data_IF_020441509147
#
_entry.id   IF_020441509147
#
_cell.length_a   1.000
_cell.length_b   1.000
_cell.length_c   1.000
_cell.angle_alpha   90.00
_cell.angle_beta   90.00
_cell.angle_gamma   90.00
#
_symmetry.space_group_name_H-M   'P 1'
#
loop_
_entity.id
_entity.type
_entity.pdbx_description
1 polymer ?
#
# COMPACT_ATOMS: atom_id res chain seq x y z
N UNK A 1 -27.76 -3.59 -21.00
CA UNK A 1 -26.43 -4.68 -21.12
C UNK A 1 -26.47 -6.27 -21.59
N UNK A 2 -25.86 -6.27 -22.59
CA UNK A 2 -25.53 -6.88 -23.32
C UNK A 2 -24.58 -8.09 -22.33
N UNK A 3 -25.17 -9.22 -22.06
CA UNK A 3 -24.38 -10.42 -21.59
C UNK A 3 -23.92 -10.83 -22.87
N UNK A 4 -22.28 -10.90 -22.86
CA UNK A 4 -21.57 -11.19 -23.40
C UNK A 4 -20.80 -13.10 -23.24
N UNK A 5 -20.92 -14.17 -24.33
CA UNK A 5 -20.82 -15.31 -23.33
C UNK A 5 -18.97 -15.52 -24.30
N UNK A 6 -17.58 -14.87 -23.65
CA UNK A 6 -16.70 -14.94 -23.84
C UNK A 6 -16.11 -16.43 -24.17
N UNK A 7 -16.70 -17.18 -23.48
CA UNK A 7 -16.33 -18.86 -23.60
C UNK A 7 -16.96 -19.42 -24.47
N UNK A 8 -18.17 -19.24 -24.99
CA UNK A 8 -18.77 -19.26 -26.55
C UNK A 8 -17.65 -19.02 -27.41
N UNK A 9 -17.88 -17.83 -27.60
CA UNK A 9 -16.98 -17.22 -28.23
C UNK A 9 -15.81 -17.83 -28.71
N UNK A 10 -14.45 -17.73 -27.89
CA UNK A 10 -13.22 -18.37 -27.95
C UNK A 10 -13.70 -19.82 -28.38
N UNK A 11 -14.32 -20.43 -28.23
CA UNK A 11 -14.66 -21.84 -28.70
C UNK A 11 -15.20 -21.88 -30.19
N UNK A 12 -16.17 -20.79 -30.47
CA UNK A 12 -16.61 -20.34 -31.83
C UNK A 12 -15.29 -20.04 -32.79
N UNK A 13 -14.64 -19.22 -32.99
CA UNK A 13 -13.76 -18.80 -33.27
C UNK A 13 -12.28 -19.33 -32.94
N UNK A 14 -12.34 -21.02 -32.54
CA UNK A 14 -10.86 -21.76 -33.02
C UNK A 14 -9.54 -21.04 -32.76
N UNK A 15 -9.32 -20.20 -32.51
CA UNK A 15 -7.58 -19.15 -32.19
C UNK A 15 -7.06 -20.39 -32.06
N UNK A 16 -6.18 -20.22 -32.54
CA UNK A 16 -4.62 -21.16 -32.55
C UNK A 16 -3.76 -20.46 -31.55
N UNK A 17 -4.54 -19.58 -30.76
CA UNK A 17 -3.69 -19.30 -29.21
C UNK A 17 -4.32 -20.06 -28.66
N UNK A 18 -3.53 -20.11 -26.98
CA UNK A 18 -4.52 -20.45 -25.68
C UNK A 18 -5.19 -18.70 -25.78
N UNK A 19 -6.73 -19.35 -24.91
CA UNK A 19 -7.80 -18.15 -24.40
C UNK A 19 -7.88 -18.38 -23.12
N UNK A 20 -7.54 -16.85 -22.38
CA UNK A 20 -8.37 -17.11 -21.27
C UNK A 20 -9.90 -16.14 -21.31
N UNK A 21 -10.63 -17.04 -21.42
CA UNK A 21 -11.71 -16.28 -21.07
C UNK A 21 -12.14 -15.51 -19.67
N UNK A 22 -12.21 -14.27 -19.70
CA UNK A 22 -12.84 -13.85 -18.33
C UNK A 22 -13.92 -13.39 -17.59
N UNK A 23 -14.52 -13.90 -17.00
CA UNK A 23 -16.26 -13.00 -16.70
C UNK A 23 -16.24 -12.09 -15.60
N UNK A 24 -15.50 -10.65 -15.81
CA UNK A 24 -15.84 -9.64 -15.39
C UNK A 24 -17.24 -9.01 -15.27
N UNK A 25 -17.62 -8.89 -14.56
CA UNK A 25 -19.25 -8.08 -14.24
C UNK A 25 -18.94 -6.57 -14.31
N UNK A 26 -19.42 -5.75 -15.41
CA UNK A 26 -19.22 -4.34 -15.15
C UNK A 26 -20.70 -3.92 -13.95
N UNK A 27 -19.66 -2.86 -13.45
CA UNK A 27 -20.30 -2.18 -12.35
C UNK A 27 -21.10 -3.51 -11.16
N UNK A 28 -20.98 -4.45 -11.18
CA UNK A 28 -21.13 -5.26 -10.20
C UNK A 28 -19.43 -5.59 -9.05
N UNK A 29 -18.63 -5.08 -9.31
CA UNK A 29 -17.29 -5.20 -7.94
C UNK A 29 -16.36 -4.31 -8.70
N UNK A 30 -15.46 -4.11 -7.84
CA UNK A 30 -14.60 -3.24 -7.76
C UNK A 30 -13.30 -3.69 -8.58
N UNK A 31 -11.81 -2.66 -9.03
CA UNK A 31 -11.05 -2.99 -10.14
C UNK A 31 -10.16 -3.82 -9.19
N UNK A 32 -9.96 -3.84 -8.19
CA UNK A 32 -8.99 -5.18 -6.89
C UNK A 32 -9.87 -6.29 -7.88
N UNK A 33 -10.82 -6.27 -7.65
CA UNK A 33 -11.46 -7.82 -7.58
C UNK A 33 -11.35 -8.39 -9.16
N UNK A 34 -11.51 -7.59 -10.12
CA UNK A 34 -11.41 -7.68 -11.20
C UNK A 34 -9.74 -7.89 -11.83
N UNK A 35 -8.61 -7.44 -11.00
CA UNK A 35 -7.66 -7.54 -11.53
C UNK A 35 -7.00 -8.96 -10.54
N UNK A 36 -7.50 -9.07 -9.69
CA UNK A 36 -7.26 -10.65 -8.53
C UNK A 36 -8.10 -12.01 -9.36
N UNK A 37 -9.27 -11.18 -10.05
CA UNK A 37 -9.39 -12.83 -10.69
C UNK A 37 -8.89 -12.86 -11.88
N UNK A 38 -8.43 -11.57 -12.46
CA UNK A 38 -7.60 -12.06 -13.77
C UNK A 38 -6.52 -12.23 -13.36
N UNK A 39 -5.60 -12.00 -12.56
CA UNK A 39 -4.29 -12.50 -12.04
C UNK A 39 -4.70 -14.18 -11.75
N UNK A 40 -5.38 -14.60 -11.12
CA UNK A 40 -5.84 -15.95 -10.43
C UNK A 40 -5.93 -16.74 -12.06
N UNK A 41 -6.84 -16.66 -13.00
CA UNK A 41 -7.06 -17.03 -13.89
C UNK A 41 -6.31 -17.30 -14.87
N UNK A 42 -5.29 -16.48 -15.25
CA UNK A 42 -4.26 -16.31 -15.88
C UNK A 42 -3.22 -17.23 -15.20
N UNK A 43 -2.75 -17.06 -13.84
CA UNK A 43 -1.90 -17.88 -13.08
C UNK A 43 -1.99 -19.82 -13.07
N UNK A 44 -3.78 -19.68 -13.60
CA UNK A 44 -4.36 -20.98 -13.19
C UNK A 44 -4.13 -22.00 -14.95
N UNK A 45 -4.51 -20.95 -15.60
CA UNK A 45 -4.49 -21.38 -17.12
C UNK A 45 -3.34 -21.34 -17.84
N UNK A 46 -1.86 -20.54 -17.36
CA UNK A 46 -1.05 -20.87 -17.33
C UNK A 46 0.49 -21.93 -16.66
N UNK A 47 0.06 -21.86 -15.66
CA UNK A 47 0.90 -23.02 -14.70
C UNK A 47 -0.13 -24.63 -15.04
N UNK A 48 -1.22 -24.46 -15.72
CA UNK A 48 -1.92 -25.69 -15.71
C UNK A 48 -1.08 -26.99 -16.57
N UNK A 49 0.27 -26.77 -16.93
CA UNK A 49 0.47 -28.11 -18.05
C UNK A 49 1.41 -28.35 -17.05
N UNK A 50 1.80 -27.82 -16.01
CA UNK A 50 3.05 -27.92 -15.15
C UNK A 50 1.99 -28.43 -13.80
N UNK A 51 0.90 -28.65 -13.53
CA UNK A 51 0.33 -28.90 -12.45
C UNK A 51 0.72 -30.60 -12.29
N UNK A 52 1.25 -30.99 -10.87
CA UNK A 52 1.66 -32.16 -10.21
C UNK A 52 0.41 -33.41 -10.61
N UNK A 53 0.33 -34.35 -10.77
CA UNK A 53 -0.29 -35.14 -10.60
C UNK A 53 -0.50 -36.06 -9.62
N UNK A 54 -1.76 -36.73 -8.76
CA UNK A 54 -1.96 -37.36 -8.18
C UNK A 54 -1.82 -36.81 -6.39
N UNK A 55 -1.36 -37.67 -5.82
CA UNK A 55 -0.67 -37.36 -4.34
C UNK A 55 0.35 -36.73 -4.47
N UNK A 56 1.20 -35.64 -4.91
CA UNK A 56 2.34 -35.24 -5.20
C UNK A 56 2.38 -34.52 -3.72
N UNK A 57 3.90 -34.96 -3.65
CA UNK A 57 4.64 -34.14 -2.18
C UNK A 57 5.78 -33.45 -2.32
N UNK A 58 5.53 -31.85 -2.49
CA UNK A 58 6.58 -31.18 -2.80
C UNK A 58 7.81 -31.44 -2.33
N UNK A 59 8.83 -31.92 -3.08
CA UNK A 59 10.15 -32.61 -3.00
C UNK A 59 11.00 -31.31 -2.19
N UNK A 60 11.79 -31.69 -0.77
CA UNK A 60 12.38 -30.98 -0.03
C UNK A 60 13.70 -30.54 -0.86
N UNK A 61 13.64 -28.75 -0.52
CA UNK A 61 14.81 -28.17 -1.27
C UNK A 61 15.95 -28.63 -0.96
N UNK A 62 16.89 -28.70 -2.29
CA UNK A 62 18.12 -28.77 -2.49
C UNK A 62 19.09 -28.55 -1.48
N UNK A 63 19.53 -28.78 -0.10
CA UNK A 63 20.80 -27.77 0.96
C UNK A 63 21.73 -26.88 0.50
N UNK A 64 22.11 -27.27 -0.98
CA UNK A 64 22.83 -26.27 -1.98
C UNK A 64 22.51 -25.33 -2.33
N UNK A 65 21.01 -25.51 -2.88
CA UNK A 65 20.53 -24.46 -3.70
C UNK A 65 19.93 -23.06 -2.65
N UNK A 66 20.56 -21.85 -3.04
CA UNK A 66 19.28 -21.00 -2.51
C UNK A 66 17.79 -20.98 -2.23
N UNK A 67 17.24 -20.82 -1.57
CA UNK A 67 15.89 -20.59 -1.55
C UNK A 67 15.07 -19.81 -2.82
N UNK A 68 14.14 -20.28 -3.24
CA UNK A 68 13.27 -19.27 -4.24
C UNK A 68 12.10 -18.70 -3.90
N UNK A 69 11.65 -17.59 -3.84
CA UNK A 69 10.62 -16.91 -4.02
C UNK A 69 9.75 -16.23 -5.18
N UNK A 70 8.47 -16.64 -5.52
CA UNK A 70 7.48 -15.62 -6.18
C UNK A 70 7.20 -14.34 -5.63
N UNK A 71 7.50 -13.04 -6.03
CA UNK A 71 6.77 -11.62 -5.47
C UNK A 71 5.74 -11.46 -6.30
N UNK A 72 4.30 -11.74 -5.17
CA UNK A 72 3.09 -11.64 -5.98
C UNK A 72 2.16 -10.73 -5.35
N UNK A 73 1.43 -9.83 -6.64
CA UNK A 73 0.47 -9.16 -6.06
C UNK A 73 1.01 -7.31 -7.24
N UNK A 74 2.31 -7.59 -7.00
CA UNK A 74 2.52 -5.81 -8.00
C UNK A 74 2.23 -5.85 -9.17
N UNK A 75 1.03 -4.42 -9.15
CA UNK A 75 -0.07 -4.26 -10.74
C UNK A 75 0.37 -2.85 -10.72
N UNK A 76 -0.28 -1.84 -11.52
CA UNK A 76 -0.38 -0.87 -12.01
C UNK A 76 -1.50 -0.01 -10.85
N UNK A 77 -2.33 -1.03 -10.61
CA UNK A 77 -3.58 -0.38 -9.43
C UNK A 77 -2.69 -0.48 -7.93
N UNK A 78 -1.33 -1.27 -7.37
CA UNK A 78 -0.44 -0.87 -6.62
C UNK A 78 0.07 0.30 -6.48
N UNK A 79 0.37 1.04 -4.91
CA UNK A 79 0.84 2.40 -4.77
C UNK A 79 1.51 2.77 -5.40
N UNK A 80 2.43 2.15 -5.00
CA UNK A 80 4.46 2.15 -5.12
C UNK A 80 4.97 0.93 -5.65
N UNK A 81 4.10 0.04 -6.15
CA UNK A 81 4.12 -0.96 -6.60
C UNK A 81 6.17 -1.40 -6.99
N UNK A 82 6.36 -0.49 -8.23
CA UNK A 82 7.89 -0.64 -9.00
C UNK A 82 8.97 -0.58 -7.74
N UNK A 83 8.73 0.42 -6.84
CA UNK A 83 10.06 0.42 -6.10
C UNK A 83 9.91 -0.20 -4.62
N UNK A 84 8.56 -1.05 -4.39
CA UNK A 84 8.14 -2.13 -3.71
C UNK A 84 9.17 -3.11 -3.74
N UNK A 85 8.96 -3.19 -5.32
CA UNK A 85 9.73 -4.86 -5.57
C UNK A 85 10.80 -4.24 -5.46
N UNK A 86 11.52 -3.54 -5.83
CA UNK A 86 12.97 -3.05 -5.56
C UNK A 86 13.84 -3.65 -4.02
N UNK A 87 13.05 -2.42 -3.39
CA UNK A 87 12.94 -2.96 -1.64
C UNK A 87 13.19 -3.99 -1.43
N UNK A 88 11.99 -4.60 -1.69
CA UNK A 88 12.08 -5.81 -0.87
C UNK A 88 12.36 -7.34 -1.84
N UNK A 89 13.11 -6.97 -3.08
CA UNK A 89 14.04 -7.69 -4.02
C UNK A 89 15.27 -7.45 -2.82
N UNK A 90 16.08 -6.27 -2.52
CA UNK A 90 17.09 -6.13 -1.88
C UNK A 90 17.21 -6.45 -0.81
N UNK A 91 15.95 -6.54 0.08
CA UNK A 91 16.09 -7.28 1.59
C UNK A 91 15.96 -9.04 0.47
N UNK A 92 15.49 -9.55 0.27
CA UNK A 92 15.55 -10.94 0.03
C UNK A 92 17.02 -11.27 -0.47
N UNK A 93 17.83 -10.66 -1.47
CA UNK A 93 18.73 -10.43 -1.71
C UNK A 93 19.83 -10.53 -0.55
N UNK A 94 19.67 -9.49 0.29
CA UNK A 94 20.62 -9.75 1.64
C UNK A 94 19.92 -10.78 2.96
N UNK A 95 19.05 -11.77 2.77
CA UNK A 95 18.83 -12.92 3.10
C UNK A 95 18.96 -13.99 2.64
N UNK A 96 19.63 -13.83 1.07
CA UNK A 96 20.23 -15.05 0.10
C UNK A 96 19.29 -15.64 -0.57
N UNK A 97 18.04 -15.33 -0.62
CA UNK A 97 16.88 -15.75 -1.02
C UNK A 97 17.14 -15.38 -2.99
N UNK A 98 16.62 -15.78 -3.88
CA UNK A 98 16.53 -15.70 -5.09
C UNK A 98 15.11 -15.20 -5.38
N UNK A 99 14.61 -14.25 -5.71
CA UNK A 99 13.93 -13.73 -6.51
C UNK A 99 13.74 -14.42 -8.02
N UNK A 100 12.41 -15.31 -7.70
CA UNK A 100 12.24 -16.40 -9.17
C UNK A 100 11.47 -16.01 -9.82
N UNK A 101 10.14 -15.22 -9.65
CA UNK A 101 9.19 -14.66 -10.67
C UNK A 101 8.72 -13.42 -9.95
N UNK A 102 8.29 -12.26 -10.91
CA UNK A 102 7.94 -10.95 -10.28
C UNK A 102 5.96 -10.94 -11.05
N UNK A 103 5.06 -11.08 -10.69
CA UNK A 103 3.79 -11.25 -11.25
C UNK A 103 2.39 -10.20 -10.26
N UNK A 104 1.77 -9.93 -11.08
CA UNK A 104 1.88 -9.52 -12.73
C UNK A 104 2.78 -8.75 -13.22
N UNK A 105 3.86 -7.69 -11.99
CA UNK A 105 4.48 -6.80 -12.89
C UNK A 105 5.07 -7.30 -13.90
N UNK A 106 5.24 -7.30 -15.18
CA UNK A 106 6.42 -7.53 -16.15
C UNK A 106 5.99 -8.72 -16.41
N UNK A 107 5.31 -9.71 -15.72
CA UNK A 107 5.35 -10.93 -16.01
C UNK A 107 4.84 -11.55 -17.17
N UNK A 108 5.66 -12.43 -18.14
CA UNK A 108 5.09 -12.64 -19.71
C UNK A 108 4.20 -14.10 -18.98
N UNK A 109 3.22 -14.67 -19.71
CA UNK A 109 2.83 -16.48 -19.99
C UNK A 109 3.58 -17.79 -19.39
N UNK A 110 4.84 -17.06 -20.04
CA UNK A 110 6.06 -18.11 -19.77
C UNK A 110 6.30 -18.31 -18.52
N UNK A 111 6.64 -17.17 -17.76
CA UNK A 111 6.49 -16.97 -16.69
C UNK A 111 6.00 -17.34 -15.40
N UNK A 112 4.75 -17.49 -15.74
CA UNK A 112 3.34 -17.31 -15.42
C UNK A 112 3.20 -18.94 -14.76
N UNK A 113 4.05 -19.25 -15.92
CA UNK A 113 3.81 -21.20 -15.97
C UNK A 113 4.51 -21.58 -15.20
N UNK A 114 6.02 -20.96 -14.93
CA UNK A 114 7.06 -21.33 -14.19
C UNK A 114 6.39 -20.99 -12.24
N UNK A 115 5.51 -20.71 -11.83
CA UNK A 115 5.68 -19.88 -10.42
C UNK A 115 5.67 -21.46 -9.36
N UNK A 116 5.08 -22.57 -10.04
CA UNK A 116 4.77 -23.69 -9.33
C UNK A 116 6.88 -23.96 -8.86
N UNK A 117 7.66 -23.75 -9.47
CA UNK A 117 8.91 -23.96 -9.55
C UNK A 117 9.82 -23.54 -7.98
N UNK A 118 9.18 -22.15 -7.71
CA UNK A 118 9.77 -21.51 -6.63
C UNK A 118 9.44 -21.91 -5.18
N UNK A 119 10.12 -21.92 -4.40
CA UNK A 119 9.92 -22.70 -3.15
C UNK A 119 8.78 -22.42 -1.86
N UNK A 120 8.29 -20.62 -2.41
CA UNK A 120 7.57 -20.02 -1.47
C UNK A 120 7.00 -18.94 -2.11
N UNK A 121 5.69 -18.52 -1.99
CA UNK A 121 5.22 -16.97 -2.39
C UNK A 121 5.07 -16.11 -1.12
N UNK A 122 5.93 -14.46 -1.97
CA UNK A 122 5.96 -13.63 -1.14
C UNK A 122 4.56 -12.91 -1.56
N UNK A 123 3.79 -12.28 -0.68
CA UNK A 123 2.54 -11.86 -1.02
C UNK A 123 2.52 -10.13 -0.88
N UNK A 124 2.69 -9.55 -1.52
CA UNK A 124 2.95 -8.06 -1.40
C UNK A 124 1.67 -7.22 -1.32
N UNK A 125 0.66 -7.47 -2.33
CA UNK A 125 -0.43 -6.93 -2.27
C UNK A 125 -1.54 -7.60 -2.28
N UNK A 126 -1.60 -8.74 -1.20
CA UNK A 126 -2.68 -9.43 -0.88
C UNK A 126 -4.34 -8.83 -1.78
N UNK A 127 -4.80 -8.04 -1.87
CA UNK A 127 -5.89 -7.57 -2.78
C UNK A 127 -6.00 -8.03 -4.47
N UNK A 128 -4.74 -8.32 -4.51
CA UNK A 128 -4.62 -8.63 -6.35
C UNK A 128 -4.10 -10.40 -6.19
N UNK A 129 -3.09 -10.53 -5.32
CA UNK A 129 -2.62 -11.66 -5.37
C UNK A 129 -3.18 -13.10 -4.65
N UNK A 130 -3.54 -12.95 -3.49
CA UNK A 130 -4.50 -13.84 -2.67
C UNK A 130 -4.52 -15.14 -3.03
N UNK A 131 -5.60 -14.77 -3.91
CA UNK A 131 -6.44 -16.10 -4.26
C UNK A 131 -6.08 -16.46 -5.64
N UNK A 132 -4.93 -16.32 -5.92
CA UNK A 132 -3.18 -17.14 -6.61
C UNK A 132 -2.42 -17.57 -5.92
N UNK A 133 -2.05 -16.86 -4.73
CA UNK A 133 -1.30 -17.39 -3.78
C UNK A 133 -1.62 -18.81 -3.13
N UNK A 134 -3.38 -18.55 -2.64
CA UNK A 134 -3.48 -19.85 -2.20
C UNK A 134 -3.93 -20.67 -3.02
N UNK A 135 -4.62 -20.69 -4.83
CA UNK A 135 -4.19 -21.86 -5.23
C UNK A 135 -3.08 -21.88 -5.50
N UNK A 136 -1.92 -21.74 -5.55
CA UNK A 136 -0.72 -22.12 -5.58
C UNK A 136 -0.14 -23.34 -4.31
N UNK A 137 -0.40 -22.70 -3.36
CA UNK A 137 -0.55 -23.42 -2.17
C UNK A 137 -1.10 -24.82 -1.62
N UNK A 138 -2.32 -24.88 -2.58
CA UNK A 138 -3.08 -25.99 -2.80
C UNK A 138 -2.31 -26.80 -3.82
N UNK A 139 -1.95 -26.34 -4.87
CA UNK A 139 -1.85 -26.79 -6.22
C UNK A 139 -0.39 -27.81 -6.22
N UNK A 140 0.38 -26.57 -5.61
CA UNK A 140 1.95 -26.71 -5.68
C UNK A 140 2.80 -26.99 -4.21
N UNK A 141 1.96 -26.83 -3.22
CA UNK A 141 2.00 -27.05 -1.82
C UNK A 141 3.52 -25.66 -1.78
N UNK A 142 2.87 -24.74 -2.15
CA UNK A 142 4.10 -23.75 -1.61
C UNK A 142 3.54 -22.96 -0.81
N UNK A 143 4.32 -22.56 0.42
CA UNK A 143 3.82 -21.76 1.68
C UNK A 143 3.45 -20.43 0.95
N UNK A 144 2.73 -19.38 1.62
CA UNK A 144 2.41 -17.87 0.97
C UNK A 144 3.10 -17.32 2.30
N UNK A 145 3.68 -15.64 2.49
CA UNK A 145 3.54 -15.07 3.35
C UNK A 145 2.21 -14.35 3.49
N UNK A 146 2.18 -14.06 5.01
CA UNK A 146 0.96 -13.24 5.76
C UNK A 146 1.40 -11.80 5.93
N UNK A 147 2.39 -11.39 6.40
CA UNK A 147 2.92 -10.05 6.08
C UNK A 147 3.50 -9.33 5.63
N UNK A 148 2.42 -7.85 5.19
CA UNK A 148 3.06 -7.37 4.55
C UNK A 148 3.90 -6.42 5.10
N UNK A 149 5.16 -5.99 4.66
CA UNK A 149 6.27 -5.34 5.21
C UNK A 149 6.20 -3.68 5.16
N UNK A 150 4.76 -3.01 5.86
CA UNK A 150 4.73 -1.79 5.58
C UNK A 150 4.88 -1.54 7.21
N UNK A 151 5.77 -0.51 7.31
CA UNK A 151 6.45 -0.01 8.93
C UNK A 151 7.48 -0.79 9.43
N UNK A 152 8.20 -0.50 10.13
CA UNK A 152 9.34 -1.30 10.79
C UNK A 152 9.06 -1.96 11.14
N UNK A 153 8.14 -2.32 12.21
CA UNK A 153 7.37 -3.40 13.15
C UNK A 153 7.32 -4.58 11.90
N UNK A 154 6.35 -4.22 11.21
CA UNK A 154 5.58 -5.36 10.30
C UNK A 154 6.97 -5.81 9.43
N UNK A 155 7.90 -5.22 8.77
CA UNK A 155 9.24 -5.47 8.18
C UNK A 155 10.16 -6.39 8.72
N UNK A 156 10.03 -6.43 9.99
CA UNK A 156 11.14 -7.11 10.87
C UNK A 156 10.18 -8.46 11.01
N UNK A 157 8.72 -8.71 11.02
CA UNK A 157 8.05 -9.70 11.29
C UNK A 157 8.14 -9.99 10.18
N UNK A 158 7.64 -9.86 9.00
CA UNK A 158 8.10 -10.37 7.36
C UNK A 158 9.14 -10.78 7.27
N UNK A 159 10.39 -10.49 7.92
CA UNK A 159 12.07 -11.03 7.72
C UNK A 159 11.87 -12.46 8.37
N UNK A 160 11.16 -12.35 9.38
CA UNK A 160 11.00 -13.65 10.60
C UNK A 160 10.23 -14.35 9.77
N UNK A 161 9.13 -13.86 9.22
CA UNK A 161 8.16 -14.92 8.34
C UNK A 161 9.01 -15.86 7.53
N UNK A 162 9.75 -14.87 6.27
CA UNK A 162 10.18 -15.11 5.53
C UNK A 162 11.43 -15.85 5.59
N UNK A 163 12.18 -15.81 6.86
CA UNK A 163 13.25 -16.61 7.13
C UNK A 163 12.89 -17.94 7.76
N UNK A 164 11.66 -18.28 8.43
CA UNK A 164 11.03 -19.32 9.39
C UNK A 164 10.44 -20.17 7.58
N UNK A 165 9.63 -19.72 6.78
CA UNK A 165 9.32 -20.98 5.35
C UNK A 165 10.34 -20.96 4.41
N UNK A 166 11.96 -20.17 4.65
CA UNK A 166 12.52 -20.37 3.84
C UNK A 166 13.94 -21.57 4.29
N UNK A 167 14.00 -21.60 6.16
CA UNK A 167 14.59 -22.41 6.82
C UNK A 167 16.24 -21.73 7.07
N UNK A 168 16.43 -20.68 6.94
CA UNK A 168 17.48 -19.43 7.03
C UNK A 168 17.52 -18.71 8.62
N UNK A 169 18.76 -18.02 9.00
CA UNK A 169 18.78 -17.64 10.19
C UNK A 169 18.82 -16.06 9.57
N UNK A 170 17.69 -15.56 9.99
CA UNK A 170 17.62 -13.60 9.66
C UNK A 170 18.42 -12.55 10.69
N UNK A 171 19.31 -13.38 11.52
CA UNK A 171 20.29 -12.61 12.34
C UNK A 171 20.89 -11.50 11.70
N UNK A 172 21.77 -11.67 10.72
CA UNK A 172 22.69 -10.62 9.95
C UNK A 172 21.47 -9.96 9.39
N UNK A 173 20.74 -10.19 9.17
CA UNK A 173 19.71 -9.08 8.04
C UNK A 173 18.88 -8.29 8.70
N UNK A 174 18.38 -8.42 10.03
CA UNK A 174 17.85 -8.07 10.81
C UNK A 174 18.89 -6.91 11.38
N UNK A 175 20.17 -7.68 11.61
CA UNK A 175 21.36 -6.58 12.65
C UNK A 175 21.98 -5.06 11.48
N UNK A 176 21.59 -5.65 10.16
CA UNK A 176 22.21 -4.88 8.85
C UNK A 176 21.23 -3.89 8.57
N UNK A 177 20.27 -4.00 8.54
CA UNK A 177 18.58 -3.29 7.55
C UNK A 177 18.59 -2.55 8.65
N UNK A 178 18.68 -1.40 9.14
CA UNK A 178 18.32 -0.43 10.44
C UNK A 178 17.21 0.98 9.56
N UNK A 179 16.03 0.83 10.34
CA UNK A 179 15.14 2.10 9.97
C UNK A 179 15.95 3.20 10.38
N UNK A 180 15.83 4.26 9.84
CA UNK A 180 16.57 5.72 10.30
C UNK A 180 15.59 6.23 11.30
N UNK A 181 14.52 5.71 12.16
CA UNK A 181 13.59 6.44 12.36
C UNK A 181 13.85 6.59 14.03
N UNK A 182 14.77 5.92 14.71
CA UNK A 182 15.38 6.05 15.72
C UNK A 182 16.26 7.27 15.66
N UNK A 183 16.71 7.42 14.65
CA UNK A 183 17.66 8.55 14.11
C UNK A 183 16.65 9.93 14.35
N UNK A 184 15.31 10.06 13.37
CA UNK A 184 14.75 11.01 13.56
C UNK A 184 13.83 11.50 14.62
N UNK A 185 13.50 10.19 15.42
CA UNK A 185 13.17 10.30 16.87
C UNK A 185 13.84 11.48 17.60
N UNK A 186 14.74 11.38 17.70
CA UNK A 186 16.13 12.06 18.28
C UNK A 186 15.99 13.88 17.79
N UNK A 187 15.79 13.64 16.58
CA UNK A 187 15.66 15.16 16.22
C UNK A 187 14.58 15.70 16.00
N UNK A 188 13.48 15.28 16.10
CA UNK A 188 12.34 15.72 16.18
C UNK A 188 11.81 15.51 17.35
N UNK A 189 10.86 16.71 17.60
CA UNK A 189 10.54 16.72 19.04
C UNK A 189 9.36 15.89 19.31
N UNK A 190 9.65 14.72 19.89
CA UNK A 190 8.75 13.14 19.73
C UNK A 190 6.99 13.74 20.41
N UNK A 191 7.48 14.91 21.75
CA UNK A 191 6.07 15.50 22.38
C UNK A 191 5.06 15.55 21.01
N UNK A 192 5.73 16.64 20.10
CA UNK A 192 4.85 17.12 19.12
C UNK A 192 3.96 16.06 18.32
N UNK A 193 4.59 14.63 18.03
CA UNK A 193 4.01 13.84 17.32
C UNK A 193 2.92 12.96 18.42
N UNK A 194 3.36 12.72 19.44
CA UNK A 194 2.17 11.95 20.43
C UNK A 194 0.87 12.83 20.86
N UNK A 195 0.09 11.57 20.53
CA UNK A 195 -1.26 12.41 20.39
C UNK A 195 -1.86 12.72 19.74
N UNK A 196 -1.50 13.32 18.00
CA UNK A 196 -1.83 13.72 16.92
C UNK A 196 -2.84 12.44 16.38
N UNK A 197 -3.93 13.62 16.54
CA UNK A 197 -5.51 12.59 15.93
C UNK A 197 -5.08 12.34 14.26
N UNK A 198 -5.73 11.29 13.87
CA UNK A 198 -5.38 10.92 12.63
C UNK A 198 -6.50 9.73 11.81
N UNK A 199 -7.23 10.41 11.22
CA UNK A 199 -8.37 9.34 10.55
C UNK A 199 -7.40 8.81 9.47
N UNK A 200 -7.93 7.65 8.96
CA UNK A 200 -7.23 6.67 8.10
C UNK A 200 -8.16 6.15 7.05
N UNK A 201 -8.40 5.96 5.72
CA UNK A 201 -8.97 5.00 4.84
C UNK A 201 -8.22 4.89 3.63
N UNK A 202 -8.38 3.78 2.94
CA UNK A 202 -8.18 3.14 1.67
C UNK A 202 -8.37 2.19 1.51
N UNK A 203 -7.21 1.12 0.94
CA UNK A 203 -7.40 -0.45 0.55
C UNK A 203 -7.23 -0.82 1.89
N UNK A 204 -7.40 -1.95 2.36
CA UNK A 204 -7.31 -3.08 3.40
C UNK A 204 -5.77 -2.71 3.94
N UNK A 205 -5.28 -3.02 3.05
CA UNK A 205 -3.69 -3.71 3.70
C UNK A 205 -2.71 -2.15 3.97
N UNK A 206 -3.10 -1.07 3.30
CA UNK A 206 -2.77 0.23 3.15
C UNK A 206 -3.28 0.37 4.59
N UNK A 207 -4.15 0.64 4.58
CA UNK A 207 -5.35 1.09 6.07
C UNK A 207 -4.91 0.22 7.27
N UNK A 208 -4.94 -1.05 7.11
CA UNK A 208 -4.06 -1.52 8.29
C UNK A 208 -2.91 -1.28 8.48
N UNK A 209 -1.99 -1.41 7.79
CA UNK A 209 -0.62 -1.00 7.85
C UNK A 209 -0.46 0.53 8.77
N UNK A 210 -0.84 1.35 8.22
CA UNK A 210 -1.11 2.32 8.68
C UNK A 210 -1.44 2.67 10.10
N UNK A 211 -2.50 2.73 10.59
CA UNK A 211 -3.19 2.30 11.67
C UNK A 211 -2.18 1.86 12.49
N UNK A 212 -1.60 0.47 12.41
CA UNK A 212 -0.43 -0.03 12.82
C UNK A 212 0.66 1.25 13.03
N UNK A 213 1.36 1.69 12.19
CA UNK A 213 2.55 2.19 11.91
C UNK A 213 1.96 3.88 13.00
N UNK A 214 0.79 4.38 12.92
CA UNK A 214 0.64 5.26 13.84
C UNK A 214 0.35 5.19 14.92
N UNK A 215 -0.23 4.13 15.90
CA UNK A 215 -0.17 3.88 16.98
C UNK A 215 1.21 3.16 17.32
N UNK A 216 2.04 2.06 17.07
CA UNK A 216 2.55 1.78 17.72
C UNK A 216 3.75 2.21 17.59
N UNK A 217 4.17 3.08 16.18
CA UNK A 217 5.68 4.11 15.83
C UNK A 217 5.58 5.10 15.26
N UNK A 218 4.94 6.12 15.77
CA UNK A 218 4.54 7.01 15.56
C UNK A 218 3.95 7.69 16.79
N UNK A 219 3.04 6.98 17.93
CA UNK A 219 2.46 7.17 18.92
C UNK A 219 0.96 8.65 18.78
N UNK A 220 0.52 8.44 17.30
CA UNK A 220 -0.74 9.13 16.87
C UNK A 220 -1.73 8.27 17.50
N UNK A 221 -2.86 8.89 17.67
CA UNK A 221 -4.51 9.07 18.41
C UNK A 221 -5.06 8.70 16.68
N UNK A 222 -5.47 7.51 16.40
CA UNK A 222 -6.35 6.20 15.21
C UNK A 222 -7.63 7.40 16.03
N UNK A 223 -8.29 8.40 15.01
CA UNK A 223 -10.02 8.38 15.31
C UNK A 223 -11.27 8.40 14.20
N UNK A 224 -10.24 6.95 13.61
CA UNK A 224 -11.17 6.57 12.24
C UNK A 224 -10.10 5.71 11.16
N UNK A 225 -11.25 4.59 11.19
CA UNK A 225 -10.40 3.86 10.38
C UNK A 225 -11.61 3.18 8.97
N UNK A 226 -10.90 3.10 7.82
CA UNK A 226 -12.21 2.44 7.13
C UNK A 226 -11.08 1.76 5.68
N UNK A 227 -12.30 1.33 5.14
CA UNK A 227 -11.67 0.89 3.65
C UNK A 227 -12.82 0.67 2.54
N UNK A 228 -12.43 0.86 1.29
CA UNK A 228 -13.46 0.60 0.45
C UNK A 228 -13.57 -0.93 0.12
N UNK A 229 -12.46 -1.75 0.52
CA UNK A 229 -12.15 -3.21 0.16
C UNK A 229 -13.19 -4.12 0.63
N UNK A 230 -14.47 -4.95 0.28
CA UNK A 230 -15.27 -5.42 1.25
C UNK A 230 -14.82 -6.96 1.43
N UNK A 231 -13.76 -7.03 0.39
CA UNK A 231 -13.08 -8.51 0.65
C UNK A 231 -12.47 -8.58 1.77
N UNK A 232 -11.65 -7.58 2.19
CA UNK A 232 -10.82 -7.32 3.58
C UNK A 232 -11.32 -6.59 4.60
N UNK A 233 -12.61 -6.18 4.57
CA UNK A 233 -13.49 -5.56 5.65
C UNK A 233 -12.77 -6.76 7.02
N UNK A 234 -13.24 -7.86 7.29
CA UNK A 234 -13.22 -8.87 7.98
C UNK A 234 -11.52 -8.44 8.95
N UNK A 235 -10.33 -7.93 8.23
CA UNK A 235 -8.86 -7.64 8.94
C UNK A 235 -9.10 -6.28 9.28
N UNK A 236 -10.01 -5.54 8.28
CA UNK A 236 -10.13 -4.17 9.08
C UNK A 236 -10.73 -3.79 9.99
N UNK A 237 -12.17 -4.86 10.96
CA UNK A 237 -12.46 -4.73 11.62
C UNK A 237 -11.95 -5.40 12.74
N UNK A 238 -10.83 -6.71 12.55
CA UNK A 238 -10.25 -6.84 13.77
C UNK A 238 -9.39 -5.57 13.90
N UNK A 239 -8.36 -5.49 13.65
CA UNK A 239 -7.69 -3.88 13.77
C UNK A 239 -8.58 -2.87 14.48
N UNK A 240 -9.65 -2.36 13.98
CA UNK A 240 -10.54 -1.20 14.64
C UNK A 240 -11.00 -1.39 15.93
N UNK A 241 -11.45 -2.85 16.06
CA UNK A 241 -11.68 -3.44 17.79
C UNK A 241 -10.60 -3.35 18.32
N UNK A 242 -9.25 -3.25 18.17
CA UNK A 242 -8.12 -3.51 18.57
C UNK A 242 -7.51 -1.76 18.96
N UNK A 243 -7.60 -1.17 18.25
CA UNK A 243 -8.00 0.55 18.57
C UNK A 243 -9.07 0.88 19.32
N UNK A 244 -10.39 0.33 19.32
CA UNK A 244 -11.93 0.23 19.87
C UNK A 244 -12.58 1.01 18.83
N UNK A 245 -12.24 0.94 17.98
CA UNK A 245 -13.45 1.96 16.96
C UNK A 245 -13.93 1.00 16.14
N UNK A 246 -15.43 2.07 15.55
CA UNK A 246 -16.07 1.33 14.71
C UNK A 246 -15.57 1.47 12.79
N UNK A 247 -15.36 0.54 12.70
CA UNK A 247 -14.64 0.76 11.13
C UNK A 247 -15.62 1.52 10.02
N UNK A 248 -15.18 2.00 9.13
CA UNK A 248 -15.91 2.13 8.11
C UNK A 248 -15.98 1.63 7.23
N UNK A 249 -17.03 0.60 6.69
CA UNK A 249 -16.73 0.13 5.22
C UNK A 249 -17.40 0.36 4.20
N UNK A 250 -17.17 1.31 3.40
CA UNK A 250 -17.97 1.84 2.62
C UNK A 250 -17.58 2.48 1.09
N UNK A 251 -18.23 2.38 -0.01
CA UNK A 251 -17.37 3.01 -0.87
C UNK A 251 -17.78 4.72 -1.61
N UNK A 252 -18.87 4.89 -0.67
CA UNK A 252 -19.44 6.36 -0.80
C UNK A 252 -18.76 7.26 0.12
N UNK A 253 -18.41 8.25 -0.83
CA UNK A 253 -17.30 9.53 -0.27
C UNK A 253 -17.71 10.22 -0.19
N UNK A 254 -19.14 10.27 0.32
CA UNK A 254 -19.57 11.57 0.79
C UNK A 254 -19.99 10.92 2.26
N UNK A 255 -20.12 9.38 2.82
CA UNK A 255 -20.36 9.28 4.27
C UNK A 255 -18.32 9.04 4.49
N UNK A 256 -17.86 8.60 4.08
CA UNK A 256 -16.29 8.78 3.87
C UNK A 256 -15.83 10.46 4.69
N UNK A 257 -16.45 11.76 3.85
CA UNK A 257 -16.60 13.35 4.17
C UNK A 257 -17.19 13.23 5.49
N UNK A 258 -18.49 12.89 6.04
CA UNK A 258 -18.66 12.93 7.14
C UNK A 258 -18.27 12.59 8.24
N UNK A 259 -17.73 11.72 7.68
CA UNK A 259 -16.55 10.69 9.15
C UNK A 259 -15.43 11.32 9.42
N UNK A 260 -14.70 12.09 8.19
CA UNK A 260 -13.70 12.73 8.69
C UNK A 260 -14.34 14.36 9.37
N UNK A 261 -15.30 14.78 8.94
CA UNK A 261 -15.62 15.85 9.24
C UNK A 261 -15.89 16.01 10.94
N UNK A 262 -16.79 14.97 11.12
CA UNK A 262 -17.27 14.89 12.92
C UNK A 262 -15.60 14.34 13.31
N UNK A 263 -14.87 13.19 12.98
CA UNK A 263 -13.82 12.45 13.83
C UNK A 263 -12.90 14.42 14.01
N UNK A 264 -13.11 15.66 13.44
CA UNK A 264 -12.12 16.01 13.48
C UNK A 264 -10.79 15.86 13.44
N UNK A 265 -9.84 15.29 12.74
CA UNK A 265 -8.61 14.91 12.30
C UNK A 265 -7.76 16.00 12.49
N UNK A 266 -5.97 16.02 13.14
CA UNK A 266 -5.07 16.65 12.66
C UNK A 266 -4.56 16.12 11.24
N UNK A 267 -4.48 14.76 10.69
CA UNK A 267 -3.60 14.50 9.85
C UNK A 267 -5.04 13.21 8.79
N UNK A 268 -5.00 13.91 7.51
CA UNK A 268 -6.01 12.08 6.84
C UNK A 268 -5.22 11.48 6.08
N UNK A 269 -4.72 10.28 6.28
CA UNK A 269 -4.05 9.07 5.72
C UNK A 269 -5.44 8.46 4.61
N UNK A 270 -5.22 8.38 3.41
CA UNK A 270 -5.97 8.12 2.20
C UNK A 270 -6.14 7.78 1.13
N UNK A 271 -6.70 8.26 0.20
CA UNK A 271 -6.70 8.23 -1.24
C UNK A 271 -6.33 9.88 -2.01
N UNK A 272 -6.44 9.33 -3.28
CA UNK A 272 -7.13 10.71 -3.74
C UNK A 272 -8.06 11.51 -3.21
N UNK A 273 -8.89 10.72 -3.03
CA UNK A 273 -9.89 10.75 -3.03
C UNK A 273 -10.14 11.80 -1.53
N UNK A 274 -9.57 11.11 -0.15
CA UNK A 274 -9.27 11.41 1.01
C UNK A 274 -8.99 13.07 1.08
N UNK A 275 -8.27 12.94 -0.11
CA UNK A 275 -6.73 14.18 -0.06
C UNK A 275 -7.91 15.20 -0.75
N UNK A 276 -8.79 15.15 -1.11
CA UNK A 276 -9.72 16.27 -1.80
C UNK A 276 -10.46 16.51 -0.46
N UNK A 277 -10.80 15.41 0.12
CA UNK A 277 -11.82 16.04 0.99
C UNK A 277 -11.09 16.49 2.35
N UNK A 278 -9.78 16.64 2.88
CA UNK A 278 -8.97 16.93 3.16
C UNK A 278 -8.45 17.92 3.12
N UNK A 279 -8.37 18.84 2.15
CA UNK A 279 -8.40 20.26 1.20
C UNK A 279 -9.61 20.92 1.66
N UNK A 280 -10.90 20.48 1.02
CA UNK A 280 -12.05 21.08 1.90
C UNK A 280 -12.12 21.24 3.12
N UNK A 281 -11.84 21.02 3.76
CA UNK A 281 -11.44 21.08 5.33
C UNK A 281 -10.69 21.53 5.86
N UNK A 282 -9.54 21.90 5.33
CA UNK A 282 -8.20 22.82 5.95
C UNK A 282 -7.69 21.72 6.42
N UNK A 283 -7.18 20.14 6.35
CA UNK A 283 -7.11 19.28 7.16
C UNK A 283 -5.53 18.65 6.59
N UNK A 284 -3.91 18.66 7.15
CA UNK A 284 -3.27 18.02 6.07
C UNK A 284 -3.14 16.82 5.99
N UNK A 285 -3.05 16.28 4.80
CA UNK A 285 -3.27 14.75 4.46
C UNK A 285 -1.89 14.37 3.58
N UNK A 286 -1.74 12.94 3.52
CA UNK A 286 -0.97 12.40 2.89
C UNK A 286 -1.70 11.10 2.01
N UNK A 287 -1.42 10.78 1.09
CA UNK A 287 -1.80 9.38 0.20
C UNK A 287 -0.93 8.34 0.16
N UNK A 288 -1.77 7.59 0.61
CA UNK A 288 -1.38 6.06 1.09
C UNK A 288 -1.61 4.86 0.29
N UNK A 289 -2.80 4.88 -0.68
CA UNK A 289 -3.15 3.77 -1.26
C UNK A 289 -3.71 4.39 -2.37
N UNK A 290 -3.80 3.19 -3.63
CA UNK A 290 -4.98 3.44 -4.82
C UNK A 290 -6.13 3.75 -4.12
N UNK A 291 -7.12 4.87 -5.40
CA UNK A 291 -6.71 5.28 -6.16
C UNK A 291 -6.08 6.69 -6.33
N UNK A 292 -4.96 7.00 -6.70
CA UNK A 292 -3.44 7.83 -6.75
C UNK A 292 -3.80 9.01 -7.56
N UNK A 293 -3.02 9.80 -7.73
CA UNK A 293 -3.47 11.00 -9.22
C UNK A 293 -1.65 11.14 -9.31
N UNK A 294 -1.70 11.92 -10.66
CA UNK A 294 -0.21 11.83 -11.10
C UNK A 294 0.89 12.59 -10.56
N UNK A 295 0.51 12.86 -9.57
CA UNK A 295 0.96 13.86 -8.21
C UNK A 295 1.41 13.03 -7.28
N UNK A 296 0.95 11.97 -7.04
CA UNK A 296 1.51 10.73 -6.08
C UNK A 296 3.03 9.89 -7.21
N UNK A 297 3.00 10.21 -7.63
CA UNK A 297 4.27 9.25 -8.23
C UNK A 297 5.55 9.93 -8.12
N UNK A 298 6.47 9.82 -7.44
CA UNK A 298 8.03 10.72 -6.79
C UNK A 298 8.56 10.42 -8.48
N UNK A 299 9.41 11.41 -8.87
CA UNK A 299 10.44 11.04 -9.27
C UNK A 299 11.67 10.53 -8.72
N UNK A 300 11.81 10.44 -7.64
CA UNK A 300 12.87 9.62 -7.07
C UNK A 300 12.66 8.42 -6.25
N UNK A 301 13.10 7.37 -6.07
CA UNK A 301 12.82 6.28 -5.29
C UNK A 301 12.39 6.53 -3.52
N UNK A 302 11.05 5.90 -3.90
CA UNK A 302 10.02 6.29 -2.35
C UNK A 302 9.04 4.93 -2.42
N UNK A 303 9.90 3.97 -1.91
CA UNK A 303 8.92 2.65 -1.66
C UNK A 303 7.91 3.04 -0.35
N UNK A 304 6.94 2.11 -0.03
CA UNK A 304 5.87 1.65 1.26
C UNK A 304 6.84 1.13 1.65
N UNK A 305 7.31 -0.18 1.54
CA UNK A 305 7.25 -1.57 1.49
C UNK A 305 8.90 -1.22 2.83
N UNK A 306 9.08 -2.06 3.15
CA UNK A 306 10.71 -2.27 3.93
C UNK A 306 11.19 -0.83 4.77
N UNK A 307 12.08 -0.81 5.55
CA UNK A 307 12.72 0.37 6.27
C UNK A 307 12.96 1.42 5.53
N UNK A 308 13.49 1.31 3.93
CA UNK A 308 13.38 2.40 3.57
C UNK A 308 11.81 2.90 3.16
N UNK A 309 10.76 2.49 2.90
CA UNK A 309 9.38 2.31 2.80
C UNK A 309 8.75 2.88 4.34
N UNK A 310 9.36 2.88 5.13
CA UNK A 310 9.36 3.14 6.61
C UNK A 310 10.01 4.43 6.69
N UNK A 311 11.07 5.21 6.20
CA UNK A 311 11.42 6.34 6.31
C UNK A 311 10.82 7.37 5.47
N UNK A 312 10.39 6.92 4.31
CA UNK A 312 9.44 7.68 2.74
C UNK A 312 8.29 7.84 3.60
N UNK A 313 7.53 6.90 4.37
CA UNK A 313 6.36 7.12 5.09
C UNK A 313 6.36 7.93 6.40
N UNK A 314 7.46 8.11 7.34
CA UNK A 314 7.61 9.02 8.06
C UNK A 314 7.88 10.51 7.69
N UNK A 315 8.69 10.82 6.96
CA UNK A 315 8.81 11.93 5.40
C UNK A 315 7.59 12.76 5.12
N UNK A 316 6.23 11.77 4.90
CA UNK A 316 5.75 11.69 3.80
C UNK A 316 4.31 12.44 5.05
N UNK A 317 4.60 11.86 6.18
CA UNK A 317 3.41 11.82 6.98
C UNK A 317 3.57 13.14 7.85
N UNK A 318 4.48 13.37 8.18
CA UNK A 318 5.66 14.56 9.73
C UNK A 318 5.28 15.27 9.00
N UNK A 319 5.84 15.61 7.76
CA UNK A 319 6.06 17.33 6.86
C UNK A 319 4.47 17.30 7.11
N UNK A 320 3.62 17.11 6.63
CA UNK A 320 2.10 18.11 6.32
C UNK A 320 1.84 18.54 7.83
N UNK A 321 2.52 17.67 9.03
CA UNK A 321 1.82 17.95 10.05
C UNK A 321 2.56 19.56 10.55
N UNK A 322 3.66 19.22 10.11
CA UNK A 322 4.80 20.51 10.58
C UNK A 322 4.61 21.90 9.92
N UNK A 323 4.26 21.69 8.55
CA UNK A 323 3.62 22.89 7.77
C UNK A 323 2.63 23.44 8.42
N UNK A 324 1.57 22.39 8.68
CA UNK A 324 0.32 23.18 9.23
C UNK A 324 0.57 23.70 10.47
N UNK A 325 1.66 23.42 11.44
CA UNK A 325 1.84 24.41 12.42
C UNK A 325 2.57 25.63 12.45
N UNK A 326 3.35 25.78 11.38
CA UNK A 326 4.20 27.10 11.19
C UNK A 326 2.67 28.19 10.47
N UNK A 327 1.55 27.23 9.67
CA UNK A 327 0.79 28.64 8.94
C UNK A 327 -0.58 28.81 10.57
N UNK A 328 -0.80 27.44 11.61
CA UNK A 328 -1.89 27.96 12.55
C UNK A 328 -0.59 28.61 13.35
N UNK A 329 0.61 29.33 13.42
CA UNK A 329 1.44 30.07 14.40
C UNK A 329 1.41 31.59 13.79
N UNK A 330 1.60 31.50 12.36
CA UNK A 330 1.42 32.75 11.46
C UNK A 330 -0.10 32.95 11.76
N UNK A 331 -1.16 32.58 12.00
CA UNK A 331 -2.48 32.55 12.09
C UNK A 331 -2.66 33.15 13.21
N UNK A 332 -1.95 32.61 14.22
CA UNK A 332 -2.29 33.11 15.85
C UNK A 332 -1.65 34.86 16.53
N UNK A 333 -0.25 34.68 15.98
CA UNK A 333 0.66 35.24 16.35
C UNK A 333 1.18 36.54 15.13
N UNK A 334 0.26 36.93 14.20
CA UNK A 334 0.04 37.84 12.85
C UNK A 334 0.84 38.92 13.47
N UNK A 335 0.27 39.94 14.36
CA UNK A 335 0.26 40.78 15.13
C UNK A 335 1.56 41.11 15.87
N UNK A 336 1.98 39.56 16.58
CA UNK A 336 3.09 39.78 17.28
C UNK A 336 4.51 39.50 16.85
N UNK A 337 4.63 39.15 15.54
CA UNK A 337 5.54 39.64 14.45
C UNK A 337 6.12 40.06 13.81
N UNK A 338 5.44 41.61 14.70
CA UNK A 338 5.80 43.00 13.86
C UNK A 338 7.04 43.19 15.46
N UNK A 339 8.10 43.56 14.59
CA UNK A 339 9.38 43.72 15.40
C UNK A 339 9.67 45.07 15.54
N UNK A 340 8.89 45.85 15.06
CA UNK A 340 9.04 47.43 15.65
C UNK A 340 8.30 48.82 14.93
N UNK A 341 7.87 49.68 15.74
CA UNK A 341 6.91 50.55 15.02
C UNK A 341 7.27 51.34 13.77
N UNK A 342 6.21 50.54 12.92
CA UNK A 342 6.22 51.34 11.26
C UNK A 342 6.85 50.24 10.23
N UNK A 343 7.43 49.16 11.13
CA UNK A 343 7.97 48.13 9.89
C UNK A 343 6.60 47.09 9.27
N UNK A 344 6.51 47.85 8.31
CA UNK A 344 5.67 46.63 6.82
C UNK A 344 6.39 45.21 7.14
N UNK A 345 5.23 43.69 7.69
CA UNK A 345 6.18 42.59 7.48
C UNK A 345 6.34 42.67 6.01
N UNK A 346 7.41 42.01 5.60
CA UNK A 346 8.06 42.03 3.91
C UNK A 346 7.76 41.26 3.53
N UNK A 347 6.87 40.02 3.86
CA UNK A 347 6.56 38.92 3.50
C UNK A 347 4.82 39.01 4.00
N UNK A 348 4.19 39.94 4.69
CA UNK A 348 2.74 39.58 4.93
C UNK A 348 1.95 40.81 4.37
N UNK A 349 3.09 41.46 4.09
CA UNK A 349 2.36 42.80 2.63
C UNK A 349 2.12 42.05 2.05
N UNK A 350 2.18 41.17 1.18
CA UNK A 350 1.23 40.65 -0.40
C UNK A 350 -0.03 40.24 -0.06
N UNK A 351 -0.66 40.17 1.09
CA UNK A 351 -2.04 40.16 1.21
C UNK A 351 -2.93 41.01 1.03
N UNK A 352 -2.59 42.34 0.39
CA UNK A 352 -3.52 43.23 -0.24
C UNK A 352 -4.17 42.82 -1.20
N UNK A 353 -5.50 43.02 -1.30
CA UNK A 353 -6.07 42.88 -2.58
C UNK A 353 -5.70 42.70 -3.87
N UNK A 354 -5.24 41.13 -4.33
CA UNK A 354 -5.67 41.53 -5.67
C UNK A 354 -6.74 42.35 -6.50
N UNK A 355 -6.32 42.95 -7.31
CA UNK A 355 -7.30 43.51 -7.87
C UNK A 355 -7.63 42.44 -8.61
N UNK A 356 -9.24 42.42 -9.22
CA UNK A 356 -9.40 41.27 -10.32
C UNK A 356 -8.90 41.56 -11.58
N UNK A 357 -8.14 40.54 -11.83
CA UNK A 357 -7.57 40.89 -13.14
C UNK A 357 -8.61 40.55 -14.40
N UNK A 358 -9.06 41.96 -14.66
CA UNK A 358 -9.52 41.90 -16.08
C UNK A 358 -9.09 41.25 -17.22
N UNK A 359 -9.64 39.32 -17.54
CA UNK A 359 -9.24 38.90 -18.90
C UNK A 359 -10.29 39.43 -19.79
N UNK A 360 -9.61 40.78 -20.57
CA UNK A 360 -9.91 40.79 -21.50
C UNK A 360 -10.22 39.07 -23.06
N UNK A 361 -11.16 38.77 -22.47
CA UNK A 361 -10.79 37.34 -24.14
C UNK A 361 -11.44 38.21 -25.46
N UNK A 362 -10.34 38.11 -26.57
CA UNK A 362 -10.06 38.36 -27.65
C UNK A 362 -11.56 37.85 -28.50
#
# INVERSE_FOLDING_TARGET
>A
LIQDDPGGLAAALQLPVPVVPLELPAYQKKENWGAAETFYQMVRRCAASHMPAGDWQRPARDPGRQPRCNLLGPSALGFRHRDDVTEITRLLDALGIDVHVVAPLGARPVDLARLGEADFNVVLYPEIAKTAADWLARTFKQPATTVVPIGVGATEDFIREVAEIAEIDPTTALASHQSRLPWYSRSVDSTYLTGKRVFIFGDATHAIAAARIAKDELGFEVVGLGTYSREFARDVRAVAKDLGLEPLITDEYLQVERAVADAAPELVLGTQMERHIAKRLGIPSAVISAPIHVQDFPARYAPQMGFEGANVIFDTWVHPLMMGLEEHLLGMFREDFEFHDGAAPSHLSHGGASEPISVEVP
#
